data_IF_032262163308
#
_entry.id   IF_032262163308
#
_cell.length_a   1.000
_cell.length_b   1.000
_cell.length_c   1.000
_cell.angle_alpha   90.00
_cell.angle_beta   90.00
_cell.angle_gamma   90.00
#
_symmetry.space_group_name_H-M   'P 1'
#
loop_
_entity.id
_entity.type
_entity.pdbx_description
1 polymer ?
#
# COMPACT_ATOMS: atom_id res chain seq x y z
N UNK A 1 1.22 -2.14 42.88
CA UNK A 1 0.65 -2.74 41.20
C UNK A 1 0.44 -1.33 40.69
N UNK A 2 1.58 -1.54 39.54
CA UNK A 2 1.03 -0.44 38.62
C UNK A 2 -0.01 -1.03 37.18
N UNK A 3 -1.23 -0.14 37.21
CA UNK A 3 -2.10 -0.40 36.75
C UNK A 3 -1.21 -0.84 35.03
N UNK A 4 -1.65 -1.91 34.01
CA UNK A 4 -0.85 -1.67 33.13
C UNK A 4 -1.76 -1.41 32.20
N UNK A 5 -1.18 -0.12 31.81
CA UNK A 5 -2.26 0.51 30.47
C UNK A 5 -3.12 -0.69 29.52
N UNK A 6 -4.18 -0.23 29.70
CA UNK A 6 -4.80 -1.29 28.97
C UNK A 6 -5.08 -0.53 27.40
N UNK A 7 -4.55 -1.11 26.14
CA UNK A 7 -4.72 -0.91 24.74
C UNK A 7 -6.04 -1.23 24.19
N UNK A 8 -6.45 0.34 23.68
CA UNK A 8 -8.43 -0.46 23.57
C UNK A 8 -8.51 -1.46 22.40
N UNK A 9 -9.56 -1.71 22.11
CA UNK A 9 -10.13 -3.19 21.30
C UNK A 9 -9.54 -2.44 20.02
N UNK A 10 -10.14 -1.41 19.65
CA UNK A 10 -10.57 -0.84 18.45
C UNK A 10 -8.68 -0.57 17.80
N UNK A 11 -7.57 -0.43 18.56
CA UNK A 11 -6.30 0.06 18.52
C UNK A 11 -5.89 -1.73 18.00
N UNK A 12 -6.06 -2.42 18.69
CA UNK A 12 -5.52 -3.95 18.59
C UNK A 12 -6.43 -4.16 17.57
N UNK A 13 -7.70 -4.47 17.16
CA UNK A 13 -8.17 -4.67 15.63
C UNK A 13 -7.62 -3.98 14.67
N UNK A 14 -7.51 -2.62 14.69
CA UNK A 14 -6.99 -1.77 13.32
C UNK A 14 -5.41 -2.63 13.29
N UNK A 15 -4.83 -2.60 14.42
CA UNK A 15 -3.50 -2.93 14.09
C UNK A 15 -3.46 -4.68 13.31
N UNK A 16 -4.56 -5.51 14.11
CA UNK A 16 -4.08 -6.91 13.54
C UNK A 16 -4.79 -6.52 12.10
N UNK A 17 -5.96 -6.09 11.01
CA UNK A 17 -5.98 -6.48 9.99
C UNK A 17 -5.26 -5.57 9.47
N UNK A 18 -4.37 -4.41 9.95
CA UNK A 18 -3.38 -3.64 9.15
C UNK A 18 -2.56 -4.52 8.95
N UNK A 19 -1.65 -5.37 10.20
CA UNK A 19 -0.88 -6.38 9.77
C UNK A 19 -1.07 -7.43 8.62
N UNK A 20 -1.70 -8.33 8.75
CA UNK A 20 -2.46 -9.03 8.21
C UNK A 20 -3.03 -8.69 6.32
N UNK A 21 -3.21 -7.89 6.12
CA UNK A 21 -3.39 -6.61 4.62
C UNK A 21 -2.30 -7.30 4.39
N UNK A 22 -1.44 -6.29 5.07
CA UNK A 22 0.37 -6.02 4.67
C UNK A 22 0.99 -7.67 4.01
N UNK A 23 0.16 -8.85 4.75
CA UNK A 23 1.21 -9.99 4.90
C UNK A 23 0.26 -10.44 3.58
N UNK A 24 -0.92 -10.42 3.71
CA UNK A 24 -1.51 -10.95 2.47
C UNK A 24 -1.05 -10.79 0.81
N UNK A 25 -1.45 -8.96 0.81
CA UNK A 25 -0.96 -8.44 -0.02
C UNK A 25 0.50 -8.42 -0.74
N UNK A 26 1.26 -8.40 0.12
CA UNK A 26 2.80 -9.09 -0.10
C UNK A 26 3.67 -9.90 -0.41
N UNK A 27 2.37 -11.36 -0.06
CA UNK A 27 2.75 -12.61 -0.19
C UNK A 27 1.97 -12.81 -1.37
N UNK A 28 0.75 -12.12 -1.99
CA UNK A 28 0.30 -12.39 -3.42
C UNK A 28 0.98 -11.55 -4.23
N UNK A 29 1.56 -10.47 -3.84
CA UNK A 29 2.45 -9.61 -4.93
C UNK A 29 3.69 -10.10 -5.10
N UNK A 30 4.10 -11.25 -3.83
CA UNK A 30 5.66 -12.05 -4.81
C UNK A 30 5.01 -13.26 -5.48
N UNK A 31 3.65 -13.86 -5.24
CA UNK A 31 3.21 -15.10 -6.29
C UNK A 31 3.37 -14.32 -7.40
N UNK A 32 2.77 -13.65 -7.68
CA UNK A 32 2.10 -12.40 -9.31
C UNK A 32 3.91 -12.07 -10.16
N UNK A 33 4.86 -11.68 -9.30
CA UNK A 33 5.82 -11.79 -9.69
C UNK A 33 6.62 -13.18 -10.42
N UNK A 34 6.32 -14.16 -9.88
CA UNK A 34 6.87 -15.57 -10.50
C UNK A 34 6.24 -15.52 -11.99
N UNK A 35 5.09 -14.99 -11.81
CA UNK A 35 4.96 -15.02 -13.52
C UNK A 35 4.78 -13.97 -14.53
N UNK A 36 5.06 -12.30 -14.07
CA UNK A 36 5.09 -11.25 -14.59
C UNK A 36 6.56 -11.18 -14.80
N UNK A 37 7.66 -11.54 -14.17
CA UNK A 37 9.17 -11.24 -13.92
C UNK A 37 9.33 -10.02 -13.58
N UNK A 38 8.25 -9.12 -12.80
CA UNK A 38 8.38 -7.53 -12.36
C UNK A 38 9.23 -7.21 -11.34
N UNK A 39 10.34 -6.78 -11.73
CA UNK A 39 11.30 -6.11 -10.32
C UNK A 39 10.46 -6.06 -9.12
N UNK A 40 10.16 -4.61 -9.99
CA UNK A 40 9.47 -3.84 -8.83
C UNK A 40 8.45 -4.03 -7.76
N UNK A 41 7.64 -5.17 -8.64
CA UNK A 41 6.54 -5.83 -8.00
C UNK A 41 7.11 -6.74 -6.77
N UNK A 42 8.38 -7.04 -6.82
CA UNK A 42 8.97 -8.03 -5.96
C UNK A 42 9.33 -7.58 -5.34
N UNK A 43 10.02 -6.24 -5.36
CA UNK A 43 10.66 -5.42 -4.19
C UNK A 43 9.93 -4.46 -3.48
N UNK A 44 8.46 -4.01 -3.66
CA UNK A 44 7.23 -3.90 -3.16
C UNK A 44 6.99 -4.88 -2.43
N UNK A 45 6.38 -6.29 -3.00
CA UNK A 45 6.12 -6.84 -2.43
C UNK A 45 6.67 -7.75 -0.88
N UNK A 46 8.53 -7.74 -1.04
CA UNK A 46 9.12 -8.03 -0.40
C UNK A 46 8.84 -6.93 0.91
N UNK A 47 8.80 -5.55 0.43
CA UNK A 47 8.71 -4.63 1.29
C UNK A 47 7.46 -4.75 2.24
N UNK A 48 6.58 -4.98 1.48
CA UNK A 48 4.89 -5.25 2.19
C UNK A 48 4.92 -5.88 3.15
N UNK A 49 5.35 -7.57 2.96
CA UNK A 49 5.23 -8.45 3.83
C UNK A 49 6.50 -8.07 5.09
N UNK A 50 7.45 -7.88 5.03
CA UNK A 50 8.11 -7.16 5.91
C UNK A 50 7.77 -6.29 6.70
N UNK A 51 7.31 -5.33 6.20
CA UNK A 51 6.72 -4.60 7.44
C UNK A 51 5.28 -5.14 8.31
N UNK A 52 4.17 -5.70 7.60
CA UNK A 52 3.75 -6.81 8.17
C UNK A 52 4.41 -7.51 9.33
N UNK A 53 4.90 -8.71 8.90
CA UNK A 53 5.81 -9.46 10.26
C UNK A 53 6.42 -8.33 11.12
N UNK A 54 6.99 -7.16 10.85
CA UNK A 54 7.15 -6.38 12.04
C UNK A 54 6.20 -6.12 12.32
N UNK A 55 5.21 -5.47 12.12
CA UNK A 55 3.97 -4.86 12.65
C UNK A 55 3.22 -6.20 13.72
N UNK A 56 3.18 -7.40 12.90
CA UNK A 56 2.46 -8.17 13.85
C UNK A 56 3.32 -9.27 15.06
N UNK A 57 4.72 -8.52 14.83
CA UNK A 57 5.99 -9.13 16.05
C UNK A 57 5.39 -7.92 17.01
N UNK A 58 5.57 -6.83 16.80
CA UNK A 58 5.84 -5.53 17.62
C UNK A 58 4.10 -5.28 18.03
N UNK A 59 3.43 -5.91 17.45
CA UNK A 59 2.07 -5.69 18.27
C UNK A 59 1.90 -6.82 19.50
N UNK A 60 2.27 -7.92 19.59
CA UNK A 60 2.40 -8.60 20.43
C UNK A 60 3.16 -8.19 21.45
N UNK A 61 4.15 -7.71 21.22
CA UNK A 61 5.15 -7.29 22.36
C UNK A 61 4.06 -5.77 22.75
N UNK A 62 3.79 -4.98 21.97
CA UNK A 62 3.08 -3.88 22.51
C UNK A 62 1.73 -4.24 23.25
N UNK A 63 0.53 -5.05 23.06
CA UNK A 63 0.05 -5.56 23.62
C UNK A 63 0.34 -6.38 24.77
N UNK A 64 1.33 -6.92 25.33
CA UNK A 64 1.40 -7.82 26.07
C UNK A 64 2.17 -6.85 27.91
N UNK A 65 3.10 -5.94 26.75
CA UNK A 65 4.34 -5.32 27.88
C UNK A 65 3.71 -3.70 27.73
N UNK A 66 2.75 -2.85 27.00
CA UNK A 66 2.47 -1.21 27.09
C UNK A 66 3.59 -0.83 26.79
N UNK A 67 4.78 -1.21 26.29
CA UNK A 67 6.45 -0.03 26.28
C UNK A 67 5.96 0.46 24.98
N UNK A 68 6.29 1.92 25.71
CA UNK A 68 6.68 2.96 25.18
C UNK A 68 7.28 3.02 23.87
N UNK A 69 8.32 2.28 23.89
CA UNK A 69 9.47 2.10 22.96
C UNK A 69 8.79 1.06 21.65
N UNK A 70 7.67 0.00 21.96
CA UNK A 70 7.05 -0.68 21.20
C UNK A 70 6.05 -0.04 20.49
N UNK A 71 5.45 0.96 20.70
CA UNK A 71 4.57 1.79 19.81
C UNK A 71 5.06 2.94 19.79
N UNK A 72 6.19 3.34 19.64
CA UNK A 72 7.23 4.16 18.60
C UNK A 72 7.67 3.15 17.53
N UNK A 73 7.93 2.14 17.76
CA UNK A 73 8.42 1.06 17.10
C UNK A 73 7.61 0.68 15.62
N UNK A 74 6.09 0.92 16.08
CA UNK A 74 5.08 0.73 15.36
C UNK A 74 4.52 1.52 14.62
N UNK A 75 4.73 2.50 15.78
CA UNK A 75 4.88 4.66 14.35
C UNK A 75 5.92 4.32 13.06
N UNK A 76 6.79 3.84 13.66
CA UNK A 76 8.40 4.48 12.70
C UNK A 76 7.76 3.60 11.90
N UNK A 77 7.52 1.77 12.14
CA UNK A 77 6.90 1.17 10.98
C UNK A 77 5.69 1.48 9.81
N UNK A 78 4.71 1.81 10.48
CA UNK A 78 3.74 2.73 9.59
C UNK A 78 4.43 3.78 8.78
N UNK A 79 5.19 4.73 9.06
CA UNK A 79 6.25 5.94 8.77
C UNK A 79 7.29 5.07 7.41
N UNK A 80 7.84 4.04 7.84
CA UNK A 80 8.33 3.41 6.46
C UNK A 80 7.97 2.66 5.55
N UNK A 81 6.78 2.28 5.89
CA UNK A 81 6.07 1.27 4.90
C UNK A 81 4.89 3.03 4.18
N UNK A 82 4.67 3.57 4.78
CA UNK A 82 4.16 4.72 3.65
C UNK A 82 5.37 4.85 2.72
N UNK A 83 6.54 5.87 3.15
CA UNK A 83 7.39 5.83 2.52
C UNK A 83 7.74 5.17 1.23
N UNK A 84 8.43 3.42 1.81
CA UNK A 84 7.74 2.57 0.43
C UNK A 84 7.14 3.04 -0.34
N UNK A 85 5.56 2.77 0.10
CA UNK A 85 4.98 2.85 -1.05
C UNK A 85 4.60 3.85 -2.09
N UNK A 86 4.60 4.93 -1.09
CA UNK A 86 4.90 6.51 -2.18
C UNK A 86 6.23 6.69 -3.20
N UNK A 87 6.96 5.77 -2.46
CA UNK A 87 8.32 5.48 -3.62
C UNK A 87 7.95 5.22 -4.83
N UNK A 88 7.41 3.93 -4.56
CA UNK A 88 6.91 3.05 -5.70
C UNK A 88 5.67 3.60 -6.35
N UNK A 89 4.73 4.32 -5.78
CA UNK A 89 3.23 4.62 -6.43
C UNK A 89 4.25 5.68 -7.06
N UNK A 90 5.03 6.71 -7.35
CA UNK A 90 5.74 7.91 -7.78
C UNK A 90 6.71 7.40 -9.10
N UNK A 91 7.27 5.98 -8.47
CA UNK A 91 8.11 5.55 -9.68
C UNK A 91 7.14 5.01 -10.77
N UNK A 92 6.12 4.35 -10.65
CA UNK A 92 4.82 3.88 -11.13
C UNK A 92 4.52 5.29 -12.24
N UNK A 93 4.22 6.14 -11.04
CA UNK A 93 3.38 7.43 -12.15
C UNK A 93 4.80 7.76 -13.30
N UNK A 94 6.25 8.15 -12.80
CA UNK A 94 7.01 8.66 -13.41
C UNK A 94 7.26 7.52 -14.92
N UNK A 95 7.03 6.27 -14.83
CA UNK A 95 7.46 5.18 -15.43
C UNK A 95 5.67 4.68 -16.72
N UNK A 96 5.16 5.44 -16.40
CA UNK A 96 3.98 5.78 -17.71
C UNK A 96 4.31 5.83 -18.71
N UNK A 97 4.88 4.76 -19.68
CA UNK A 97 5.02 4.43 -21.34
C UNK A 97 3.80 4.61 -21.87
N UNK A 98 3.77 5.73 -22.56
CA UNK A 98 2.78 5.73 -24.04
C UNK A 98 2.42 5.14 -24.93
N UNK A 99 3.77 4.32 -25.46
CA UNK A 99 3.63 3.35 -26.21
C UNK A 99 3.61 2.29 -25.74
N UNK A 100 4.10 1.39 -24.28
CA UNK A 100 3.43 0.76 -23.81
C UNK A 100 1.70 0.37 -23.77
N UNK A 101 1.48 1.36 -23.43
CA UNK A 101 -0.26 2.04 -22.93
C UNK A 101 -0.93 1.68 -24.67
N UNK A 102 -0.53 2.47 -25.68
CA UNK A 102 -1.24 2.39 -27.60
C UNK A 102 -0.77 0.70 -27.61
N UNK A 103 0.13 -0.22 -27.23
CA UNK A 103 0.46 -1.11 -27.54
C UNK A 103 -0.60 -2.25 -26.60
N UNK A 104 -1.28 -2.09 -25.43
CA UNK A 104 -2.08 -2.33 -24.82
C UNK A 104 -3.68 -2.26 -25.30
N UNK A 105 -3.78 -1.14 -25.68
CA UNK A 105 -4.87 -0.69 -25.98
C UNK A 105 -5.55 -1.77 -27.79
N UNK A 106 -4.13 -1.70 -28.21
CA UNK A 106 -4.16 -2.49 -29.28
C UNK A 106 -4.09 -4.06 -28.91
N UNK A 107 -4.37 -4.88 -27.84
CA UNK A 107 -4.42 -5.72 -27.64
C UNK A 107 -6.26 -6.08 -27.34
N UNK A 108 -6.40 -7.45 -27.88
CA UNK A 108 -7.68 -7.76 -27.23
C UNK A 108 -7.69 -8.53 -25.70
N UNK A 109 -8.80 -8.31 -25.00
CA UNK A 109 -10.06 -7.79 -25.47
C UNK A 109 -10.24 -6.49 -25.56
N UNK A 110 -8.86 -5.72 -24.86
CA UNK A 110 -9.32 -3.94 -25.39
C UNK A 110 -9.60 -3.08 -25.96
N UNK A 111 -8.99 -3.68 -27.27
CA UNK A 111 -9.07 -2.85 -28.53
C UNK A 111 -10.57 -3.78 -28.70
N UNK A 112 -11.01 -4.92 -28.98
CA UNK A 112 -12.66 -5.05 -29.25
C UNK A 112 -13.42 -4.16 -28.16
N UNK A 113 -12.75 -3.99 -26.82
CA UNK A 113 -13.98 -3.16 -26.12
C UNK A 113 -14.25 -1.49 -27.07
N UNK A 114 -12.93 -0.91 -27.00
CA UNK A 114 -12.78 0.31 -27.49
C UNK A 114 -13.11 0.19 -28.68
N UNK A 115 -13.30 -0.26 -29.66
CA UNK A 115 -14.03 -0.71 -30.99
C UNK A 115 -15.35 -0.81 -31.02
N UNK A 116 -16.69 -1.04 -29.48
CA UNK A 116 -17.54 -0.77 -29.59
C UNK A 116 -17.85 0.34 -28.74
N UNK A 117 -17.15 1.43 -28.54
CA UNK A 117 -17.62 2.64 -28.03
C UNK A 117 -17.77 3.66 -29.05
N UNK A 118 -18.09 4.91 -28.64
CA UNK A 118 -18.21 5.88 -29.95
C UNK A 118 -16.68 6.62 -30.04
N UNK A 119 -16.28 6.75 -31.21
CA UNK A 119 -14.95 7.42 -31.83
C UNK A 119 -14.49 8.39 -30.51
N UNK A 120 -15.86 9.18 -30.51
CA UNK A 120 -15.17 10.50 -29.28
C UNK A 120 -14.70 10.06 -27.99
N UNK A 121 -15.14 8.68 -27.65
CA UNK A 121 -15.06 8.09 -25.93
C UNK A 121 -14.19 7.44 -26.24
N UNK A 122 -13.48 6.53 -27.47
CA UNK A 122 -12.31 5.72 -27.48
C UNK A 122 -11.10 7.15 -27.64
N UNK A 123 -11.44 7.96 -28.27
CA UNK A 123 -10.05 8.93 -28.63
C UNK A 123 -9.66 9.71 -27.08
N UNK A 124 -10.59 10.22 -26.34
CA UNK A 124 -10.70 10.79 -25.31
C UNK A 124 -9.54 9.62 -24.46
N UNK A 125 -10.41 8.44 -23.66
CA UNK A 125 -9.55 7.55 -23.29
C UNK A 125 -8.08 7.07 -23.36
N UNK A 126 -7.82 7.01 -24.58
CA UNK A 126 -6.33 6.77 -25.05
C UNK A 126 -5.76 8.15 -25.60
N UNK A 127 -6.17 8.94 -25.20
CA UNK A 127 -5.49 10.58 -24.66
C UNK A 127 -5.26 10.95 -23.29
N UNK A 128 -5.89 10.61 -22.61
CA UNK A 128 -6.16 11.20 -21.05
C UNK A 128 -6.19 9.71 -20.24
N UNK A 129 -6.43 9.16 -20.85
CA UNK A 129 -5.72 7.22 -19.66
C UNK A 129 -4.16 7.45 -19.24
N UNK A 130 -3.15 8.06 -20.02
CA UNK A 130 -2.02 7.71 -19.01
C UNK A 130 -1.86 9.06 -17.61
N UNK A 131 -2.95 10.01 -17.95
CA UNK A 131 -3.15 11.37 -17.03
C UNK A 131 -4.07 11.12 -15.92
N UNK A 132 -4.89 9.99 -16.39
CA UNK A 132 -6.22 9.32 -14.99
C UNK A 132 -5.60 8.25 -14.54
N UNK A 133 -4.49 7.65 -14.78
CA UNK A 133 -3.52 6.55 -14.60
C UNK A 133 -2.61 7.20 -13.20
N UNK A 134 -1.60 8.39 -13.81
CA UNK A 134 -1.09 9.14 -12.91
C UNK A 134 -2.30 9.94 -11.43
N UNK A 135 -3.04 10.51 -11.96
CA UNK A 135 -4.02 10.83 -10.83
C UNK A 135 -4.46 9.17 -9.64
N UNK A 136 -4.89 8.10 -10.53
CA UNK A 136 -4.93 7.13 -9.85
C UNK A 136 -3.85 6.34 -8.80
N UNK A 137 -2.55 6.86 -9.28
CA UNK A 137 -1.28 6.56 -7.94
C UNK A 137 -1.14 7.80 -7.25
N UNK A 138 -1.62 9.22 -7.08
CA UNK A 138 -1.82 9.87 -6.82
C UNK A 138 -2.65 9.95 -5.29
N UNK A 139 -4.47 9.62 -5.91
CA UNK A 139 -5.20 9.49 -4.86
C UNK A 139 -4.57 7.96 -4.21
N UNK A 140 -4.57 6.77 -4.53
CA UNK A 140 -3.63 5.89 -4.15
C UNK A 140 -2.98 6.38 -2.81
N UNK A 141 -1.69 7.19 -3.48
CA UNK A 141 -0.77 7.74 -2.38
C UNK A 141 -0.94 8.77 -1.58
N UNK A 142 -2.26 9.61 -1.26
CA UNK A 142 -2.99 9.75 -0.93
C UNK A 142 -3.95 9.09 0.47
N UNK A 143 -4.07 8.23 -0.32
CA UNK A 143 -4.85 7.28 0.97
C UNK A 143 -4.04 6.64 1.89
N UNK A 144 -2.41 6.14 1.15
CA UNK A 144 -1.59 5.65 2.20
C UNK A 144 -1.32 6.37 2.84
N UNK A 145 -0.90 7.69 2.41
CA UNK A 145 -0.34 8.90 3.85
C UNK A 145 -1.42 8.81 4.82
N UNK A 146 -2.66 9.04 4.61
CA UNK A 146 -4.29 8.98 5.41
C UNK A 146 -3.97 7.81 6.43
N UNK A 147 -3.74 6.49 6.35
CA UNK A 147 -3.93 5.06 6.45
C UNK A 147 -2.44 4.99 7.60
N UNK A 148 -1.57 5.28 6.88
CA UNK A 148 -0.05 4.43 8.12
C UNK A 148 -0.26 5.80 8.69
N UNK A 149 -0.28 7.06 8.27
CA UNK A 149 -0.18 8.23 9.39
C UNK A 149 -0.69 8.57 10.57
N UNK A 150 -2.15 7.90 10.09
CA UNK A 150 -3.33 7.96 11.50
C UNK A 150 -2.61 6.46 12.33
N UNK A 151 -2.13 5.67 12.14
CA UNK A 151 -2.15 4.13 12.34
C UNK A 151 -0.85 4.33 13.13
N UNK A 152 0.38 5.73 12.87
CA UNK A 152 1.43 6.13 13.37
C UNK A 152 1.41 6.59 14.68
N UNK A 153 0.32 7.58 14.26
CA UNK A 153 -0.22 8.65 15.40
C UNK A 153 -1.06 7.95 16.72
N UNK A 154 -2.13 6.97 16.03
CA UNK A 154 -2.46 5.94 17.03
C UNK A 154 -1.57 5.27 17.64
N UNK A 155 -0.55 4.58 17.55
CA UNK A 155 0.27 4.12 18.33
C UNK A 155 1.36 4.61 18.61
N UNK A 156 1.71 6.39 18.48
CA UNK A 156 2.60 7.95 19.43
C UNK A 156 1.06 7.91 20.57
N UNK A 157 0.41 7.79 20.31
CA UNK A 157 -0.70 8.42 21.19
C UNK A 157 -0.73 7.19 22.29
N UNK A 158 -1.18 6.06 22.14
CA UNK A 158 -1.28 4.95 22.75
C UNK A 158 -0.19 4.71 23.67
N UNK A 159 1.15 4.94 23.18
CA UNK A 159 2.56 5.06 23.64
C UNK A 159 3.01 5.61 24.67
N UNK A 160 2.01 7.05 25.21
CA UNK A 160 1.95 8.32 25.82
C UNK A 160 1.56 7.65 26.98
N UNK A 161 0.05 7.15 26.93
CA UNK A 161 -0.48 6.63 28.37
C UNK A 161 0.36 5.44 28.98
#
# INVERSE_FOLDING_TARGET
MEERPQVSGAVSTLSQLSAWSLVVFGGLSLLLVCFSWNWAGALIGIALLGHGIVEARLRGRFLQNGQRETGKGLAWNQMALSASVLLYLAWQALAIDRAELDAMFARDPLRSLLQQMPPEVADMLNRDFPKLLAGAYGIAGLLVLLGCLGMALMYLKAARR
#
